data_IF_976809572083
#
_entry.id   IF_976809572083
#
_cell.length_a   1.000
_cell.length_b   1.000
_cell.length_c   1.000
_cell.angle_alpha   90.00
_cell.angle_beta   90.00
_cell.angle_gamma   90.00
#
_symmetry.space_group_name_H-M   'P 1'
#
loop_
_entity.id
_entity.type
_entity.pdbx_description
1 polymer ?
#
# COMPACT_ATOMS: atom_id res chain seq x y z
N UNK A 1 -8.35 -2.95 -17.21
CA UNK A 1 -7.55 -2.09 -16.74
C UNK A 1 -7.53 -0.81 -17.26
N UNK A 2 -8.13 0.34 -16.36
CA UNK A 2 -7.42 1.71 -16.31
C UNK A 2 -6.60 1.97 -16.38
N UNK A 3 -6.33 2.96 -17.29
CA UNK A 3 -5.17 3.71 -17.20
C UNK A 3 -4.73 4.56 -15.95
N UNK A 4 -3.54 3.55 -15.19
CA UNK A 4 -3.67 4.20 -13.69
C UNK A 4 -2.76 5.62 -14.18
N UNK A 5 -2.89 6.44 -13.95
CA UNK A 5 -2.17 7.76 -13.31
C UNK A 5 -1.40 8.08 -12.36
N UNK A 6 -0.39 8.03 -12.37
CA UNK A 6 0.52 8.22 -11.21
C UNK A 6 1.97 8.18 -11.15
N UNK A 7 2.62 8.09 -10.42
CA UNK A 7 4.32 8.02 -10.45
C UNK A 7 4.22 6.88 -9.67
N UNK A 8 5.32 5.98 -9.80
CA UNK A 8 5.70 4.39 -8.80
C UNK A 8 6.46 5.67 -7.89
N UNK A 9 5.53 4.66 -6.45
CA UNK A 9 6.31 4.54 -4.89
C UNK A 9 8.16 5.12 -5.22
N UNK A 10 8.65 3.61 -6.00
CA UNK A 10 9.98 4.13 -5.77
C UNK A 10 10.92 5.38 -6.31
N UNK A 11 10.05 5.91 -7.44
CA UNK A 11 10.21 7.44 -7.71
C UNK A 11 9.71 8.22 -6.61
N UNK A 12 9.25 8.42 -5.97
CA UNK A 12 8.62 9.05 -5.11
C UNK A 12 9.25 9.80 -3.60
N UNK A 13 10.84 8.66 -3.59
CA UNK A 13 12.19 9.18 -2.86
C UNK A 13 12.15 10.87 -2.96
N UNK A 14 12.17 11.31 -3.78
CA UNK A 14 12.66 13.25 -4.34
C UNK A 14 11.53 14.31 -3.93
N UNK A 15 10.65 13.48 -3.52
CA UNK A 15 9.19 14.71 -3.26
C UNK A 15 9.64 15.36 -2.15
N UNK A 16 8.97 16.34 -1.38
CA UNK A 16 9.16 17.01 -0.20
C UNK A 16 9.01 16.11 1.06
N UNK A 17 9.47 16.06 1.52
CA UNK A 17 9.19 15.72 3.29
C UNK A 17 7.58 15.40 3.83
N UNK A 18 6.84 16.84 3.19
CA UNK A 18 5.31 16.06 3.56
C UNK A 18 4.73 15.37 2.69
N UNK A 19 4.64 15.48 1.28
CA UNK A 19 4.22 14.30 0.27
C UNK A 19 4.58 13.15 0.78
N UNK A 20 5.77 13.15 1.34
CA UNK A 20 6.48 11.64 1.25
C UNK A 20 6.08 10.88 2.53
N UNK A 21 5.82 12.23 3.84
CA UNK A 21 5.02 11.67 5.37
C UNK A 21 3.70 11.50 5.08
N UNK A 22 3.13 11.92 3.74
CA UNK A 22 1.63 11.53 3.65
C UNK A 22 1.07 10.02 2.86
N UNK A 23 2.36 10.12 2.10
CA UNK A 23 2.36 8.39 1.01
C UNK A 23 2.36 7.16 2.44
N UNK A 24 3.81 7.39 3.38
CA UNK A 24 3.86 6.53 4.25
C UNK A 24 3.13 6.71 5.36
N UNK A 25 2.53 7.24 5.38
CA UNK A 25 1.17 7.26 6.50
C UNK A 25 -0.22 6.30 5.89
N UNK A 26 -0.35 6.46 4.73
CA UNK A 26 -1.32 6.19 3.91
C UNK A 26 -0.80 4.25 3.80
N UNK A 27 0.30 4.23 3.23
CA UNK A 27 0.89 2.74 3.02
C UNK A 27 0.71 1.86 4.50
N UNK A 28 1.03 2.63 5.33
CA UNK A 28 1.06 1.61 7.14
C UNK A 28 -0.52 1.81 7.24
N UNK A 29 -1.15 2.62 7.09
CA UNK A 29 -2.54 2.65 7.27
C UNK A 29 -3.35 1.54 6.86
N UNK A 30 -2.80 1.25 5.78
CA UNK A 30 -3.79 0.63 4.43
C UNK A 30 -3.23 -1.38 5.12
N UNK A 31 -1.37 -1.44 5.78
CA UNK A 31 -0.91 -2.45 6.15
C UNK A 31 -1.97 -2.81 6.88
N UNK A 32 -2.07 -1.58 8.12
CA UNK A 32 -2.52 -2.36 9.22
C UNK A 32 -4.13 -2.55 9.21
N UNK A 33 -5.29 -2.56 8.22
CA UNK A 33 -6.19 -2.98 7.77
C UNK A 33 -6.08 -4.18 7.38
N UNK A 34 -5.10 -4.33 6.54
CA UNK A 34 -5.40 -5.54 5.21
C UNK A 34 -4.64 -6.96 6.59
N UNK A 35 -4.17 -6.32 7.40
CA UNK A 35 -3.67 -7.53 8.73
C UNK A 35 -4.35 -7.73 9.71
N UNK A 36 -5.54 -6.62 10.00
CA UNK A 36 -6.35 -6.62 11.35
C UNK A 36 -7.63 -6.64 10.81
N UNK A 37 -8.02 -5.93 10.03
CA UNK A 37 -9.66 -5.57 9.33
C UNK A 37 -9.84 -6.62 8.31
N UNK A 38 -9.14 -6.39 7.21
CA UNK A 38 -8.78 -7.56 5.74
C UNK A 38 -9.00 -8.85 6.45
N UNK A 39 -7.92 -9.03 6.87
CA UNK A 39 -7.07 -10.03 7.53
C UNK A 39 -6.40 -11.21 5.58
N UNK A 40 -6.14 -10.10 4.84
CA UNK A 40 -6.03 -10.72 3.46
C UNK A 40 -4.74 -9.26 3.09
N UNK A 41 -3.93 -9.44 3.06
CA UNK A 41 -2.77 -8.31 2.76
C UNK A 41 -2.00 -8.82 1.13
N UNK A 42 -1.80 -7.87 0.69
CA UNK A 42 -0.70 -7.92 -0.37
C UNK A 42 0.96 -7.98 0.08
N UNK A 43 1.60 -8.99 -0.24
CA UNK A 43 2.72 -9.08 0.78
C UNK A 43 3.79 -9.03 -0.40
N UNK A 44 3.65 -8.40 -1.90
CA UNK A 44 4.27 -8.11 -2.29
C UNK A 44 5.75 -7.26 -2.15
N UNK A 45 6.60 -7.53 -2.46
CA UNK A 45 8.22 -6.78 -2.13
C UNK A 45 8.26 -5.54 -2.46
N UNK A 46 7.61 -5.71 -4.27
CA UNK A 46 7.88 -4.56 -5.27
C UNK A 46 6.95 -3.42 -4.89
N UNK A 47 7.51 -2.43 -4.48
CA UNK A 47 7.14 -0.86 -4.63
C UNK A 47 6.74 -0.14 -5.80
N UNK A 48 7.23 -0.50 -7.33
CA UNK A 48 6.88 -0.34 -8.65
C UNK A 48 5.43 -0.89 -8.62
N UNK A 49 4.68 -1.73 -7.93
CA UNK A 49 2.98 -1.92 -8.08
C UNK A 49 2.39 -1.27 -7.07
N UNK A 50 2.96 0.06 -6.75
CA UNK A 50 2.17 1.15 -6.02
C UNK A 50 2.51 2.22 -6.70
N UNK A 51 1.69 3.04 -7.07
CA UNK A 51 1.72 4.45 -7.64
C UNK A 51 0.74 5.62 -6.62
N UNK A 52 1.26 6.67 -6.66
CA UNK A 52 1.34 7.65 -6.02
C UNK A 52 0.38 8.68 -7.24
N UNK A 53 -0.60 9.04 -7.21
CA UNK A 53 -1.60 10.12 -8.03
C UNK A 53 -1.56 11.62 -7.17
N UNK A 54 -0.47 12.38 -7.41
CA UNK A 54 -0.79 13.77 -6.75
C UNK A 54 -2.19 14.32 -6.94
N UNK A 55 -2.55 14.11 -8.33
CA UNK A 55 -3.95 14.90 -8.37
C UNK A 55 -5.41 14.45 -7.27
N UNK A 56 -5.31 13.54 -7.04
CA UNK A 56 -5.81 12.95 -6.42
C UNK A 56 -5.28 12.57 -4.82
N UNK A 57 -4.09 12.62 -4.68
CA UNK A 57 -3.88 12.06 -3.75
C UNK A 57 -3.64 11.13 -3.06
N UNK A 58 -3.97 10.19 -3.51
CA UNK A 58 -3.88 8.57 -3.49
C UNK A 58 -2.92 7.57 -4.07
N UNK A 59 -2.74 6.45 -3.45
CA UNK A 59 -1.70 5.03 -3.60
C UNK A 59 -2.77 4.45 -4.43
N UNK A 60 -2.60 4.01 -5.61
CA UNK A 60 -3.33 2.85 -6.60
C UNK A 60 -2.15 1.48 -6.37
N UNK A 61 -3.00 0.48 -6.11
CA UNK A 61 -1.69 -0.66 -6.26
C UNK A 61 -2.65 -1.40 -7.23
N UNK A 62 -1.29 -1.69 -8.46
CA UNK A 62 -1.56 -2.57 -9.65
C UNK A 62 -1.74 -4.04 -9.51
N UNK A 63 -1.19 -4.72 -8.74
CA UNK A 63 -0.87 -5.87 -8.54
C UNK A 63 -1.75 -6.58 -7.61
N UNK A 64 -2.43 -7.74 -7.51
CA UNK A 64 -3.24 -8.31 -6.19
C UNK A 64 -2.77 -9.52 -6.30
N UNK A 65 -1.67 -10.38 -6.60
CA UNK A 65 -1.18 -11.61 -7.49
C UNK A 65 -0.41 -11.97 -6.03
N UNK A 66 -0.21 -11.61 -5.47
CA UNK A 66 0.55 -11.67 -4.15
C UNK A 66 -0.19 -11.40 -2.81
N UNK A 67 -1.56 -11.23 -3.01
CA UNK A 67 -2.19 -11.37 -1.61
C UNK A 67 -2.14 -12.54 -0.74
N UNK A 68 -2.27 -12.46 0.47
CA UNK A 68 -2.76 -14.13 1.25
C UNK A 68 -3.54 -13.38 2.27
N UNK A 69 -4.47 -14.65 2.21
CA UNK A 69 -5.23 -14.39 3.54
C UNK A 69 -4.66 -15.43 4.73
N UNK A 70 -4.92 -14.57 5.92
CA UNK A 70 -4.52 -14.95 7.09
C UNK A 70 -5.33 -15.58 7.94
N UNK A 71 -5.45 -16.67 9.08
CA UNK A 71 -6.32 -16.96 9.49
C UNK A 71 -6.51 -16.22 11.44
N UNK A 72 -7.83 -15.75 11.75
CA UNK A 72 -8.17 -14.87 12.91
C UNK A 72 -7.11 -15.23 13.66
N UNK A 73 -6.94 -16.52 14.08
CA UNK A 73 -5.71 -17.16 15.06
C UNK A 73 -4.73 -17.02 14.76
N UNK A 74 -4.12 -16.79 13.60
CA UNK A 74 -2.73 -16.12 13.30
C UNK A 74 -2.57 -14.46 13.47
N UNK A 75 -3.48 -13.65 13.39
CA UNK A 75 -3.48 -12.34 13.47
C UNK A 75 -3.37 -11.91 15.26
N UNK A 76 -4.43 -12.74 16.02
CA UNK A 76 -4.45 -12.54 17.16
C UNK A 76 -3.30 -12.40 18.04
N UNK A 77 -2.11 -13.35 17.49
CA UNK A 77 -0.94 -13.29 18.61
C UNK A 77 -0.24 -12.01 18.39
N UNK A 78 -0.15 -10.83 17.06
CA UNK A 78 -0.35 -9.46 16.79
C UNK A 78 -0.15 -8.97 17.67
N UNK A 79 -1.12 -8.86 18.88
CA UNK A 79 -1.85 -8.40 20.16
C UNK A 79 -1.38 -8.32 21.01
#
# INVERSE_FOLDING_TARGET
MELVHGVPLDRCVDLDQETRNQISFRILQLCLREVFEFRFMQTDPNWANFFYNSDTNKVVLLDFGACRGYPEAFTDYYI
#
